data_IF_421187949331
#
_entry.id   IF_421187949331
#
_cell.length_a   1.000
_cell.length_b   1.000
_cell.length_c   1.000
_cell.angle_alpha   90.00
_cell.angle_beta   90.00
_cell.angle_gamma   90.00
#
_symmetry.space_group_name_H-M   'P 1'
#
loop_
_entity.id
_entity.type
_entity.pdbx_description
1 polymer ?
#
# COMPACT_ATOMS: atom_id res chain seq x y z
N UNK A 1 5.45 -30.74 -15.76
CA UNK A 1 5.13 -30.03 -14.68
C UNK A 1 6.06 -29.30 -14.47
N UNK A 2 6.22 -27.43 -14.43
CA UNK A 2 7.14 -27.01 -14.67
C UNK A 2 7.38 -26.97 -12.58
N UNK A 3 8.45 -27.25 -12.14
CA UNK A 3 9.06 -26.96 -10.87
C UNK A 3 8.93 -25.84 -10.12
N UNK A 4 7.79 -25.26 -9.60
CA UNK A 4 7.62 -24.23 -8.99
C UNK A 4 9.21 -23.57 -8.26
N UNK A 5 10.41 -23.38 -8.69
CA UNK A 5 11.59 -23.15 -8.22
C UNK A 5 10.77 -21.90 -6.96
N UNK A 6 11.25 -21.55 -5.52
CA UNK A 6 11.05 -20.37 -4.97
C UNK A 6 11.81 -19.09 -5.90
N UNK A 7 11.80 -18.81 -6.76
CA UNK A 7 12.80 -17.60 -7.35
C UNK A 7 11.84 -18.06 -9.14
N UNK A 8 11.01 -18.82 -8.94
CA UNK A 8 10.37 -18.49 -10.04
C UNK A 8 8.81 -17.66 -9.74
N UNK A 9 8.95 -16.44 -10.24
CA UNK A 9 7.73 -15.43 -9.76
C UNK A 9 7.25 -15.19 -11.24
N UNK A 10 6.31 -15.59 -11.48
CA UNK A 10 5.70 -15.81 -12.83
C UNK A 10 4.50 -14.22 -13.70
N UNK A 11 4.73 -13.35 -12.64
CA UNK A 11 4.09 -12.11 -12.94
C UNK A 11 5.45 -10.98 -13.14
N UNK A 12 6.57 -11.50 -13.49
CA UNK A 12 7.62 -10.72 -13.80
C UNK A 12 8.13 -11.29 -15.08
N UNK A 13 8.31 -10.16 -16.30
CA UNK A 13 8.92 -10.94 -17.50
C UNK A 13 10.49 -11.44 -17.19
N UNK A 14 10.76 -12.68 -17.98
CA UNK A 14 11.86 -13.40 -18.15
C UNK A 14 13.14 -12.35 -18.55
N UNK A 15 13.11 -11.74 -18.82
CA UNK A 15 14.46 -10.53 -19.20
C UNK A 15 15.09 -10.55 -17.55
N UNK A 16 14.40 -9.78 -16.86
CA UNK A 16 14.92 -9.80 -15.29
C UNK A 16 15.65 -10.95 -14.80
N UNK A 17 16.61 -10.93 -14.39
CA UNK A 17 17.74 -11.50 -13.26
C UNK A 17 17.00 -12.16 -12.31
N UNK A 18 16.87 -13.83 -12.08
CA UNK A 18 15.91 -14.15 -11.12
C UNK A 18 16.40 -13.74 -9.59
N UNK A 19 17.09 -13.46 -9.27
CA UNK A 19 17.78 -13.38 -7.83
C UNK A 19 17.02 -11.48 -7.85
N UNK A 20 17.17 -11.22 -8.35
CA UNK A 20 16.63 -9.32 -8.29
C UNK A 20 15.13 -9.31 -8.02
N UNK A 21 14.39 -10.21 -8.87
CA UNK A 21 12.75 -10.48 -8.68
C UNK A 21 12.42 -10.14 -7.30
N UNK A 22 13.13 -10.98 -6.59
CA UNK A 22 11.74 -10.43 -4.86
C UNK A 22 12.57 -8.60 -4.91
N UNK A 23 13.37 -8.78 -4.84
CA UNK A 23 13.97 -7.30 -4.39
C UNK A 23 13.39 -6.02 -4.98
N UNK A 24 13.03 -6.16 -5.98
CA UNK A 24 11.79 -5.06 -6.93
C UNK A 24 11.09 -5.14 -5.92
N UNK A 25 10.37 -6.51 -5.70
CA UNK A 25 8.88 -6.40 -5.71
C UNK A 25 8.43 -6.16 -3.46
N UNK A 26 9.77 -5.69 -3.29
CA UNK A 26 9.91 -5.47 -2.00
C UNK A 26 9.96 -3.91 -1.65
N UNK A 27 10.59 -3.67 -2.45
CA UNK A 27 11.15 -2.21 -3.07
C UNK A 27 9.50 -1.30 -3.25
N UNK A 28 8.45 -2.41 -4.03
CA UNK A 28 7.28 -1.79 -4.62
C UNK A 28 6.67 -1.77 -3.62
N UNK A 29 6.27 -2.56 -2.17
CA UNK A 29 5.90 -2.78 -1.00
C UNK A 29 6.52 -1.42 -0.20
N UNK A 30 7.54 -0.99 -0.07
CA UNK A 30 8.40 0.24 0.86
C UNK A 30 7.47 1.28 -0.20
N UNK A 31 7.55 1.28 -1.29
CA UNK A 31 6.93 2.36 -1.59
C UNK A 31 5.38 2.43 -1.52
N UNK A 32 4.55 2.05 -1.99
CA UNK A 32 3.33 1.63 -1.56
C UNK A 32 2.95 1.96 0.19
N UNK A 33 3.80 1.82 0.94
CA UNK A 33 3.37 1.73 2.50
C UNK A 33 4.08 3.12 2.68
N UNK A 34 4.74 3.96 2.05
CA UNK A 34 5.39 5.30 2.49
C UNK A 34 4.66 6.39 2.81
N UNK A 35 3.49 6.33 2.33
CA UNK A 35 2.56 7.38 2.56
C UNK A 35 2.06 6.96 3.85
N UNK A 36 1.94 5.97 4.83
CA UNK A 36 1.52 6.02 6.05
C UNK A 36 1.98 6.76 6.93
N UNK A 37 3.00 7.01 7.39
CA UNK A 37 2.90 7.84 8.50
C UNK A 37 3.08 9.24 8.53
N UNK A 38 2.77 10.25 7.25
CA UNK A 38 2.97 11.36 7.01
C UNK A 38 1.68 12.26 8.22
N UNK A 39 0.57 11.94 8.00
CA UNK A 39 -0.85 12.80 8.95
C UNK A 39 -0.29 12.41 10.17
N UNK A 40 0.49 11.09 10.93
CA UNK A 40 0.78 10.77 12.63
C UNK A 40 2.08 11.38 13.06
N UNK A 41 2.51 11.74 12.25
CA UNK A 41 4.50 12.49 12.39
C UNK A 41 4.16 13.59 12.27
N UNK A 42 4.10 14.43 11.33
CA UNK A 42 4.00 15.80 10.95
C UNK A 42 2.43 16.35 11.50
N UNK A 43 1.78 16.18 12.69
CA UNK A 43 0.93 16.68 13.12
C UNK A 43 0.98 17.78 13.66
N UNK A 44 1.75 18.41 14.69
CA UNK A 44 2.48 19.94 14.57
C UNK A 44 2.48 20.79 13.33
N UNK A 45 3.18 20.52 12.53
CA UNK A 45 3.51 21.20 11.49
C UNK A 45 2.25 21.57 10.68
N UNK A 46 1.30 20.83 10.31
CA UNK A 46 0.18 20.56 9.44
C UNK A 46 -1.01 21.07 10.26
N UNK A 47 -1.36 21.27 11.67
CA UNK A 47 -1.90 22.28 12.17
C UNK A 47 -1.92 23.78 12.08
N UNK A 48 -0.31 23.99 11.97
CA UNK A 48 0.27 25.37 11.84
C UNK A 48 0.07 26.09 10.31
N UNK A 49 -0.12 24.89 9.42
CA UNK A 49 -0.15 25.17 7.93
C UNK A 49 -1.49 25.23 7.16
N UNK A 50 -2.18 24.22 7.81
CA UNK A 50 -3.44 24.13 7.44
C UNK A 50 -4.71 24.40 8.33
N UNK A 51 -4.42 25.64 8.96
CA UNK A 51 -5.55 25.85 9.88
C UNK A 51 -6.49 24.75 10.92
N UNK A 52 -5.73 23.19 10.75
CA UNK A 52 -6.99 22.48 11.60
C UNK A 52 -6.54 22.59 12.61
N UNK A 53 -7.35 21.60 13.76
CA UNK A 53 -7.13 20.84 15.15
C UNK A 53 -6.50 19.78 14.76
N UNK A 54 -5.59 19.41 15.49
CA UNK A 54 -4.59 18.18 15.90
C UNK A 54 -5.65 16.94 15.97
N UNK A 55 -6.73 17.21 15.98
CA UNK A 55 -7.76 15.85 16.39
C UNK A 55 -8.13 15.57 15.13
N UNK A 56 -8.16 16.63 14.18
CA UNK A 56 -8.35 16.72 12.81
C UNK A 56 -7.70 15.66 11.83
N UNK A 57 -6.47 16.11 11.96
CA UNK A 57 -5.02 15.82 11.57
C UNK A 57 -4.84 14.56 11.90
N UNK A 58 -5.09 14.19 13.08
CA UNK A 58 -4.86 12.52 13.80
C UNK A 58 -6.19 11.44 12.91
N UNK A 59 -7.14 12.23 13.16
CA UNK A 59 -8.59 11.37 12.27
C UNK A 59 -7.95 11.03 11.10
N UNK A 60 -7.51 12.12 10.24
CA UNK A 60 -7.14 11.38 8.69
C UNK A 60 -5.98 10.32 8.76
N UNK A 61 -4.67 10.35 9.54
CA UNK A 61 -4.17 9.34 9.54
C UNK A 61 -4.78 8.08 10.18
N UNK A 62 -5.57 7.68 10.86
CA UNK A 62 -6.51 6.43 11.62
C UNK A 62 -7.31 6.48 10.70
N UNK A 63 -8.03 7.16 9.94
CA UNK A 63 -8.83 6.60 8.74
C UNK A 63 -8.21 6.09 7.33
N UNK A 64 -6.92 6.28 7.62
CA UNK A 64 -6.12 5.11 6.51
C UNK A 64 -5.69 4.00 6.93
N UNK A 65 -5.61 3.63 8.87
CA UNK A 65 -5.24 2.84 9.37
C UNK A 65 -6.60 1.87 9.08
N UNK A 66 -8.03 2.34 9.24
CA UNK A 66 -8.91 1.89 8.96
C UNK A 66 -9.50 1.31 7.73
N UNK A 67 -9.02 1.95 6.10
CA UNK A 67 -8.71 1.63 5.43
C UNK A 67 -8.70 0.56 4.57
N UNK A 68 -6.84 0.28 5.69
CA UNK A 68 -6.27 -0.99 5.04
C UNK A 68 -7.08 -1.82 6.26
N UNK A 69 -7.32 -2.15 7.13
CA UNK A 69 -8.00 -2.94 8.09
C UNK A 69 -9.30 -3.53 7.46
N UNK A 70 -10.06 -2.86 6.72
CA UNK A 70 -11.35 -3.23 5.78
C UNK A 70 -10.81 -4.11 4.69
N UNK A 71 -9.00 -3.57 4.35
CA UNK A 71 -8.82 -4.31 3.04
C UNK A 71 -8.57 -5.81 3.09
N UNK A 72 -7.26 -6.05 4.64
CA UNK A 72 -7.10 -7.53 4.36
C UNK A 72 -8.04 -8.33 4.31
N UNK A 73 -9.54 -7.85 4.77
CA UNK A 73 -10.34 -9.26 4.88
C UNK A 73 -10.76 -9.41 3.47
N UNK A 74 -11.08 -8.16 1.91
CA UNK A 74 -10.97 -8.37 0.85
C UNK A 74 -10.14 -8.69 -0.07
N UNK A 75 -8.98 -8.62 0.34
CA UNK A 75 -7.51 -8.65 -0.24
C UNK A 75 -7.47 -9.99 -1.24
N UNK A 76 -7.59 -11.64 -0.77
CA UNK A 76 -7.75 -12.55 -1.38
C UNK A 76 -8.53 -12.61 -2.18
N UNK A 77 -10.02 -11.86 -2.35
CA UNK A 77 -10.32 -11.67 -3.41
C UNK A 77 -10.31 -11.18 -4.56
N UNK A 78 -9.48 -10.09 -4.14
CA UNK A 78 -9.14 -8.51 -5.27
C UNK A 78 -8.37 -9.62 -5.94
N UNK A 79 -6.97 -10.11 -5.48
CA UNK A 79 -6.05 -11.13 -5.85
C UNK A 79 -6.21 -11.75 -7.29
N UNK A 80 -7.70 -12.84 -6.52
CA UNK A 80 -8.05 -13.55 -7.72
C UNK A 80 -8.94 -12.93 -8.83
N UNK A 81 -9.48 -11.64 -8.70
CA UNK A 81 -10.52 -11.09 -9.87
C UNK A 81 -9.72 -10.36 -10.92
N UNK A 82 -8.40 -9.63 -10.26
CA UNK A 82 -7.96 -9.34 -10.91
C UNK A 82 -6.44 -9.66 -11.78
N UNK A 83 -5.68 -8.98 -12.63
CA UNK A 83 -4.37 -9.63 -12.99
C UNK A 83 -3.30 -8.52 -12.08
N UNK A 84 -2.17 -9.06 -11.91
CA UNK A 84 -1.12 -8.55 -10.85
C UNK A 84 -0.86 -7.50 -11.37
N UNK A 85 -0.45 -6.84 -12.59
CA UNK A 85 -0.01 -5.85 -13.46
C UNK A 85 -1.44 -4.31 -13.52
N UNK A 86 -2.60 -5.24 -13.58
CA UNK A 86 -3.74 -4.01 -13.06
C UNK A 86 -3.80 -3.69 -12.41
N UNK A 87 -3.76 -4.45 -10.81
CA UNK A 87 -3.84 -4.13 -9.70
C UNK A 87 -3.47 -3.51 -9.23
N UNK A 88 -1.81 -3.49 -9.83
CA UNK A 88 -0.41 -2.63 -9.64
C UNK A 88 -0.28 -0.78 -10.27
N UNK A 89 -1.06 -1.42 -11.00
CA UNK A 89 -1.38 0.11 -11.94
C UNK A 89 -2.60 1.19 -11.13
N UNK A 90 -3.29 -0.24 -11.10
CA UNK A 90 -4.57 0.96 -10.26
C UNK A 90 -4.77 1.71 -9.23
N UNK A 91 -3.77 0.50 -8.61
CA UNK A 91 -3.41 0.78 -7.02
C UNK A 91 -2.32 2.20 -6.61
N UNK A 92 -1.36 2.10 -8.05
CA UNK A 92 -0.57 3.54 -8.34
C UNK A 92 -1.11 4.38 -8.52
N UNK A 93 -2.02 4.64 -9.35
CA UNK A 93 -2.92 5.94 -9.88
C UNK A 93 -3.54 6.29 -8.57
N UNK A 94 -4.60 5.51 -8.16
CA UNK A 94 -5.11 5.81 -6.84
C UNK A 94 -4.46 6.28 -5.90
N UNK A 95 -3.38 5.82 -5.83
CA UNK A 95 -2.83 6.72 -4.39
C UNK A 95 -1.85 8.13 -4.90
N UNK A 96 -1.68 7.74 -6.16
CA UNK A 96 -1.23 9.31 -6.70
C UNK A 96 -2.51 10.58 -6.91
N UNK A 97 -3.56 10.08 -6.96
CA UNK A 97 -4.58 10.45 -6.90
C UNK A 97 -5.12 11.46 -5.31
N UNK A 98 -5.23 10.54 -4.33
CA UNK A 98 -5.21 10.82 -3.52
C UNK A 98 -4.20 11.15 -2.87
N UNK A 99 -2.86 11.53 -3.68
CA UNK A 99 -1.88 12.08 -2.42
C UNK A 99 -2.43 13.91 -3.13
N UNK A 100 -2.28 14.29 -4.35
CA UNK A 100 -2.81 15.30 -5.15
C UNK A 100 -4.32 16.08 -3.96
N UNK A 101 -4.74 14.90 -3.97
CA UNK A 101 -6.09 16.12 -3.24
C UNK A 101 -5.62 15.96 -1.76
N UNK A 102 -5.22 15.26 -1.47
CA UNK A 102 -4.76 15.26 0.10
C UNK A 102 -4.08 16.55 0.25
N UNK A 103 -3.17 17.26 -0.33
CA UNK A 103 -2.07 18.21 -0.77
C UNK A 103 -2.57 19.38 -0.54
N UNK A 104 -3.55 19.47 -1.33
CA UNK A 104 -4.54 20.73 -1.64
C UNK A 104 -5.67 20.98 -0.65
N UNK A 105 -6.04 20.32 -0.38
CA UNK A 105 -7.10 20.14 0.81
C UNK A 105 -7.36 20.26 1.93
N UNK A 106 -8.31 21.32 2.21
CA UNK A 106 -8.42 22.06 3.76
C UNK A 106 -9.64 21.42 4.19
N UNK A 107 -10.14 20.87 3.58
CA UNK A 107 -12.02 20.29 4.27
C UNK A 107 -11.48 19.13 5.21
N UNK A 108 -11.77 18.92 6.22
CA UNK A 108 -11.56 17.95 7.06
C UNK A 108 -12.50 16.58 6.38
N UNK A 109 -13.74 16.50 5.87
CA UNK A 109 -14.25 15.51 5.49
C UNK A 109 -13.60 14.77 4.15
N UNK A 110 -13.31 15.86 3.27
CA UNK A 110 -12.34 15.11 2.50
C UNK A 110 -11.36 14.80 2.78
N UNK A 111 -10.72 15.52 3.39
CA UNK A 111 -9.39 14.80 4.00
C UNK A 111 -9.07 13.02 4.14
N UNK A 112 -10.56 13.08 5.97
CA UNK A 112 -10.56 11.72 5.77
C UNK A 112 -10.84 10.77 5.37
N UNK A 113 -11.59 11.28 3.73
CA UNK A 113 -12.29 10.18 3.24
C UNK A 113 -11.50 9.67 2.36
N UNK A 114 -10.45 10.84 1.93
CA UNK A 114 -9.19 10.44 0.66
C UNK A 114 -8.04 9.85 1.55
N UNK A 115 -7.70 9.96 2.73
CA UNK A 115 -6.88 9.17 3.69
C UNK A 115 -7.17 7.66 3.83
N UNK A 116 -9.30 7.41 4.15
CA UNK A 116 -9.70 6.10 4.14
C UNK A 116 -9.17 5.66 2.76
N UNK A 117 -9.69 5.53 2.03
CA UNK A 117 -9.45 5.34 0.11
C UNK A 117 -8.13 5.02 -0.06
N UNK A 118 -7.15 6.26 0.54
CA UNK A 118 -5.49 5.77 0.28
C UNK A 118 -4.68 4.59 1.09
N UNK A 119 -5.57 4.48 1.85
CA UNK A 119 -5.61 3.25 2.88
C UNK A 119 -5.98 1.59 2.22
N UNK A 120 -6.91 1.97 1.81
CA UNK A 120 -7.79 1.01 0.93
C UNK A 120 -6.81 0.06 -0.29
N UNK A 121 -6.39 1.40 -1.34
CA UNK A 121 -5.39 0.59 -1.98
C UNK A 121 -4.05 0.61 -1.66
N UNK A 122 -3.26 0.99 -1.09
CA UNK A 122 -2.21 0.80 -0.12
C UNK A 122 -2.05 -0.57 0.18
N UNK A 123 -3.13 -1.12 0.95
CA UNK A 123 -2.66 -2.24 1.55
C UNK A 123 -3.00 -3.35 0.40
N UNK A 124 -4.10 -3.13 -0.81
CA UNK A 124 -4.25 -3.86 -2.00
C UNK A 124 -2.88 -4.06 -2.07
N UNK A 125 -2.29 -2.72 -3.07
CA UNK A 125 -0.86 -2.74 -3.69
C UNK A 125 -0.25 -3.72 -2.80
N UNK A 126 -0.15 -3.86 -1.78
CA UNK A 126 0.98 -4.49 -0.81
C UNK A 126 0.85 -5.62 -0.85
N UNK A 127 -0.28 -6.00 -0.42
CA UNK A 127 -0.67 -7.76 -0.92
C UNK A 127 -0.48 -7.98 -1.83
N UNK A 128 -0.54 -7.90 -2.94
CA UNK A 128 -1.01 -8.24 -4.22
C UNK A 128 0.80 -8.50 -4.35
N UNK A 129 1.81 -7.02 -3.76
CA UNK A 129 3.86 -7.53 -4.08
C UNK A 129 3.74 -8.62 -3.26
N UNK A 130 3.20 -9.09 -1.99
CA UNK A 130 3.73 -9.85 -0.93
C UNK A 130 3.25 -11.32 -1.27
N UNK A 131 1.76 -11.20 -2.17
CA UNK A 131 1.29 -12.13 -2.13
C UNK A 131 2.20 -12.54 -3.30
N UNK A 132 3.04 -12.19 -4.64
CA UNK A 132 3.62 -12.47 -5.60
C UNK A 132 4.88 -13.59 -5.39
N UNK A 133 5.60 -12.93 -3.92
CA UNK A 133 7.11 -13.27 -3.35
C UNK A 133 6.42 -14.47 -2.54
N UNK A 134 5.38 -14.45 -2.19
CA UNK A 134 4.88 -15.57 -0.64
C UNK A 134 5.96 -16.70 -1.23
N UNK A 135 6.25 -17.53 -1.97
CA UNK A 135 7.46 -18.57 -2.15
C UNK A 135 8.45 -18.27 -1.71
N UNK A 136 9.05 -17.35 -2.16
CA UNK A 136 10.50 -16.93 -1.80
C UNK A 136 10.65 -16.97 -0.35
N UNK A 137 9.92 -15.84 0.55
CA UNK A 137 9.66 -15.60 2.02
C UNK A 137 8.93 -16.81 2.33
N UNK A 138 8.85 -17.84 1.70
CA UNK A 138 7.83 -19.06 3.02
C UNK A 138 7.97 -19.89 1.72
N UNK A 139 9.16 -20.98 1.83
CA UNK A 139 9.39 -22.02 0.86
C UNK A 139 8.12 -22.86 1.07
N UNK A 140 8.15 -23.47 2.81
CA UNK A 140 7.49 -23.86 3.22
C UNK A 140 5.71 -23.56 3.54
N UNK A 141 5.19 -22.62 2.68
CA UNK A 141 4.06 -22.04 2.74
C UNK A 141 3.31 -21.87 4.18
N UNK A 142 4.14 -21.64 5.04
CA UNK A 142 3.57 -21.26 6.22
C UNK A 142 3.31 -19.84 6.50
N UNK A 143 2.22 -19.69 6.92
CA UNK A 143 1.35 -18.32 6.82
C UNK A 143 1.48 -17.49 7.71
N UNK A 144 1.95 -18.22 9.12
CA UNK A 144 2.45 -17.69 10.10
C UNK A 144 2.96 -16.47 9.87
N UNK A 145 4.57 -17.37 9.45
CA UNK A 145 5.54 -16.45 9.19
C UNK A 145 5.80 -15.68 7.70
N UNK A 146 4.43 -16.00 6.90
CA UNK A 146 4.50 -15.47 5.98
C UNK A 146 3.47 -13.68 7.16
N UNK A 147 2.86 -14.00 7.05
CA UNK A 147 1.75 -12.31 7.74
C UNK A 147 3.12 -11.77 8.70
N UNK A 148 3.56 -12.44 9.60
CA UNK A 148 4.17 -12.15 10.66
C UNK A 148 5.43 -11.03 9.88
N UNK A 149 6.17 -11.80 8.12
CA UNK A 149 6.95 -10.97 7.66
C UNK A 149 6.19 -9.04 7.02
N UNK A 150 5.11 -9.51 6.68
CA UNK A 150 4.06 -8.28 5.80
C UNK A 150 4.25 -7.43 7.08
N UNK A 151 3.18 -7.80 8.48
CA UNK A 151 3.36 -6.92 10.10
C UNK A 151 4.15 -6.07 9.82
N UNK A 152 5.31 -6.89 9.93
CA UNK A 152 7.05 -6.26 10.62
C UNK A 152 7.75 -5.41 9.13
N UNK A 153 7.58 -5.65 8.64
CA UNK A 153 7.72 -4.35 7.10
C UNK A 153 6.85 -3.62 6.76
N UNK A 154 5.56 -3.53 7.07
CA UNK A 154 4.45 -2.68 6.98
C UNK A 154 4.42 -1.59 8.18
N UNK A 155 5.09 -2.11 9.26
CA UNK A 155 4.86 -1.08 10.69
C UNK A 155 6.65 -0.51 10.34
N UNK A 156 7.64 -0.91 10.21
CA UNK A 156 9.03 -0.53 9.60
C UNK A 156 9.27 0.73 8.67
N UNK A 157 8.04 0.66 7.54
CA UNK A 157 7.63 1.48 6.44
C UNK A 157 7.15 2.73 7.07
N UNK A 158 5.91 2.46 7.68
CA UNK A 158 5.12 3.48 8.49
C UNK A 158 6.05 4.10 9.32
N UNK A 159 6.53 3.85 10.06
CA UNK A 159 6.94 4.38 11.30
C UNK A 159 8.84 5.27 10.40
N UNK A 160 9.37 4.67 9.48
CA UNK A 160 10.47 5.37 8.31
C UNK A 160 9.65 6.31 7.88
N UNK A 161 8.76 6.30 7.20
CA UNK A 161 7.77 7.05 6.36
C UNK A 161 7.62 8.38 7.60
N UNK A 162 7.14 8.03 9.16
CA UNK A 162 7.12 9.79 9.83
C UNK A 162 8.10 10.28 10.09
N UNK A 163 9.41 9.08 10.28
CA UNK A 163 10.43 9.73 10.54
C UNK A 163 11.35 11.02 9.91
N UNK A 164 10.88 10.47 8.32
CA UNK A 164 11.15 11.10 7.04
C UNK A 164 10.47 12.13 6.82
N UNK A 165 9.35 11.96 7.10
CA UNK A 165 8.38 13.39 7.26
C UNK A 165 8.85 14.24 8.24
N UNK A 166 9.09 13.92 9.51
CA UNK A 166 9.09 15.01 10.65
C UNK A 166 10.50 15.76 10.03
N UNK A 167 11.67 15.09 9.55
CA UNK A 167 12.89 15.31 8.75
C UNK A 167 12.26 16.41 7.63
N UNK A 168 11.65 16.14 6.72
CA UNK A 168 11.49 17.00 5.80
C UNK A 168 10.37 18.37 5.92
N UNK A 169 9.83 18.26 6.88
CA UNK A 169 8.95 19.13 7.70
C UNK A 169 9.94 20.23 8.56
N UNK A 170 10.64 19.78 8.96
CA UNK A 170 12.39 20.32 9.68
C UNK A 170 13.10 21.76 8.94
N UNK A 171 13.44 20.68 7.51
CA UNK A 171 13.69 21.39 6.61
C UNK A 171 13.44 22.48 5.53
N UNK A 172 11.87 21.91 5.42
CA UNK A 172 11.18 22.58 3.92
C UNK A 172 9.72 22.90 4.93
N UNK A 173 9.15 21.93 3.83
CA UNK A 173 8.01 22.05 4.42
C UNK A 173 7.15 20.58 4.55
N UNK A 174 6.22 20.26 4.80
CA UNK A 174 5.73 18.65 4.75
C UNK A 174 5.17 18.53 3.23
N UNK A 175 4.88 19.01 3.04
CA UNK A 175 4.09 18.85 1.49
C UNK A 175 4.96 18.65 0.91
N UNK A 176 6.49 18.54 0.54
CA UNK A 176 7.26 17.73 -0.57
C UNK A 176 7.50 16.46 -0.04
N UNK A 177 6.94 15.67 1.33
CA UNK A 177 6.70 14.68 1.23
C UNK A 177 5.78 13.86 0.53
N UNK A 178 4.72 14.69 -0.15
CA UNK A 178 3.72 14.38 -0.87
C UNK A 178 4.03 14.11 -2.25
N UNK A 179 4.73 15.11 -2.48
CA UNK A 179 5.77 15.23 -4.00
C UNK A 179 6.60 14.26 -3.95
N UNK A 180 7.17 13.49 -3.00
CA UNK A 180 8.60 11.83 -2.81
C UNK A 180 7.72 11.64 -3.47
N UNK A 181 6.34 11.32 -2.50
CA UNK A 181 5.37 9.82 -2.91
C UNK A 181 5.13 9.60 -4.24
N UNK A 182 4.53 10.84 -4.87
CA UNK A 182 4.01 10.71 -6.33
C UNK A 182 5.18 10.18 -7.25
N UNK A 183 6.40 10.84 -7.00
CA UNK A 183 7.46 10.76 -7.84
C UNK A 183 7.90 9.62 -7.52
N UNK A 184 8.01 8.55 -6.35
CA UNK A 184 8.03 7.12 -6.28
C UNK A 184 7.25 6.36 -6.59
N UNK A 185 6.12 6.75 -6.99
CA UNK A 185 5.11 5.94 -7.42
C UNK A 185 4.86 5.66 -8.87
N UNK A 186 5.33 6.72 -9.60
CA UNK A 186 5.58 6.88 -10.77
C UNK A 186 6.31 6.12 -11.18
N UNK A 187 7.66 5.84 -10.55
CA UNK A 187 8.91 5.45 -10.52
C UNK A 187 8.31 3.48 -10.72
N UNK A 188 7.76 3.57 -9.57
CA UNK A 188 6.85 2.08 -9.86
C UNK A 188 5.70 1.73 -10.75
N UNK A 189 5.09 2.40 -10.69
CA UNK A 189 3.95 2.60 -12.43
C UNK A 189 4.91 2.16 -13.61
N UNK A 190 6.16 3.05 -14.22
CA UNK A 190 6.86 2.98 -14.79
C UNK A 190 7.34 1.44 -14.96
N UNK A 191 8.07 0.76 -13.89
CA UNK A 191 8.67 0.02 -13.53
C UNK A 191 7.62 -1.29 -13.82
N UNK A 192 6.53 -1.20 -13.35
CA UNK A 192 5.41 -2.05 -13.64
C UNK A 192 4.68 -2.40 -14.80
N UNK A 193 4.68 -1.43 -15.81
CA UNK A 193 4.66 -0.99 -17.06
C UNK A 193 6.10 -2.25 -17.81
N UNK A 194 7.19 -2.10 -17.52
CA UNK A 194 8.09 -2.40 -18.31
C UNK A 194 8.33 -3.99 -17.76
N UNK A 195 8.15 -4.21 -16.45
CA UNK A 195 8.75 -5.38 -16.12
C UNK A 195 8.04 -6.42 -15.36
N UNK A 196 6.63 -5.93 -15.34
CA UNK A 196 5.53 -6.74 -15.02
C UNK A 196 4.60 -7.37 -16.03
N UNK A 197 4.27 -8.46 -16.33
CA UNK A 197 3.38 -9.53 -17.38
C UNK A 197 1.82 -9.09 -16.84
N UNK A 198 0.83 -9.30 -17.85
CA UNK A 198 -0.16 -9.64 -16.88
C UNK A 198 -0.70 -11.37 -16.96
N UNK A 199 -0.23 -11.20 -15.70
CA UNK A 199 -0.61 -12.73 -14.73
C UNK A 199 -1.28 -12.49 -14.31
N UNK A 200 -2.63 -13.39 -15.07
CA UNK A 200 -3.87 -13.95 -13.70
C UNK A 200 -4.00 -14.99 -12.98
N UNK A 201 -4.33 -15.33 -11.63
CA UNK A 201 -4.22 -16.55 -11.17
C UNK A 201 -5.75 -17.47 -12.01
N UNK A 202 -5.70 -18.87 -12.05
CA UNK A 202 -6.29 -19.49 -13.24
C UNK A 202 -8.26 -19.54 -12.14
N UNK A 203 -8.03 -18.86 -11.24
CA UNK A 203 -9.77 -19.22 -10.82
C UNK A 203 -10.25 -17.57 -10.51
N UNK A 204 -11.53 -17.19 -11.55
CA UNK A 204 -11.74 -15.91 -10.94
C UNK A 204 -12.93 -16.08 -9.51
N UNK A 205 -12.85 -15.63 -8.79
CA UNK A 205 -13.36 -15.50 -7.37
C UNK A 205 -14.88 -14.40 -7.48
N UNK A 206 -15.94 -14.25 -7.77
CA UNK A 206 -16.87 -13.79 -8.14
C UNK A 206 -16.87 -12.88 -6.48
N UNK A 207 -17.30 -11.11 -6.80
CA UNK A 207 -17.51 -10.44 -5.57
C UNK A 207 -18.63 -10.37 -4.70
N UNK A 208 -19.47 -11.46 -4.97
CA UNK A 208 -20.72 -11.53 -4.04
C UNK A 208 -20.78 -12.04 -3.30
N UNK A 209 -19.98 -12.60 -2.52
CA UNK A 209 -19.61 -13.80 -1.26
C UNK A 209 -18.58 -13.23 -0.45
N UNK A 210 -18.60 -11.67 -0.65
CA UNK A 210 -17.94 -10.70 0.18
C UNK A 210 -18.73 -10.27 1.95
N UNK A 211 -18.16 -11.22 2.84
CA UNK A 211 -18.98 -10.48 4.15
C UNK A 211 -18.67 -8.97 4.28
N UNK A 212 -19.43 -7.73 3.54
CA UNK A 212 -19.02 -6.69 4.09
C UNK A 212 -18.82 -6.34 5.60
N UNK A 213 -20.12 -6.80 6.13
CA UNK A 213 -20.83 -6.63 7.91
C UNK A 213 -19.62 -7.02 8.34
N UNK A 214 -18.87 -8.91 7.93
CA UNK A 214 -17.69 -8.73 9.11
C UNK A 214 -16.86 -7.87 8.79
N UNK A 215 -16.57 -7.87 7.18
CA UNK A 215 -15.05 -7.09 7.03
C UNK A 215 -15.23 -5.74 8.21
N UNK A 216 -16.37 -4.60 7.72
CA UNK A 216 -16.49 -3.58 8.82
C UNK A 216 -16.38 -3.64 10.08
N UNK A 217 -16.95 -4.39 10.86
CA UNK A 217 -17.36 -4.82 12.07
C UNK A 217 -15.81 -4.70 12.82
N UNK A 218 -15.37 -6.59 11.67
CA UNK A 218 -13.76 -6.12 12.36
C UNK A 218 -12.63 -5.08 11.94
N UNK A 219 -12.53 -4.17 11.25
CA UNK A 219 -12.02 -2.82 10.94
C UNK A 219 -12.49 -1.79 12.11
N UNK A 220 -13.42 -1.97 12.37
CA UNK A 220 -13.96 -1.79 13.68
C UNK A 220 -13.15 -1.63 15.30
N UNK A 221 -12.75 -3.41 15.40
CA UNK A 221 -13.01 -3.90 16.66
C UNK A 221 -11.23 -3.48 16.49
N UNK A 222 -10.21 -3.54 14.92
CA UNK A 222 -9.16 -2.86 14.98
C UNK A 222 -8.56 -2.16 15.12
N UNK A 223 -9.91 -0.59 15.08
CA UNK A 223 -9.13 0.93 15.88
C UNK A 223 -9.28 0.78 17.34
#
# INVERSE_FOLDING_TARGET
>A
MHEITPFSIPAIRDFVPKGIRPWIIILFVIVFQFSGGIYLAAVSEMVGSLALMQEDIMMAGYASMVGMALTFNIMFRLKFRFSSKTSLMTCCIAIIICNLICMYTRSIPLLVITCFIAGIFRMWGTFECNSTIQLWITPKRDLSIFFCYIYLLVQTCIQLSGLITVYTAFWTKWEYMHWLIIGLLLIVMLATMLLFRNYRSMRKLPLWGIDWLGAMMWAAIAL
#
